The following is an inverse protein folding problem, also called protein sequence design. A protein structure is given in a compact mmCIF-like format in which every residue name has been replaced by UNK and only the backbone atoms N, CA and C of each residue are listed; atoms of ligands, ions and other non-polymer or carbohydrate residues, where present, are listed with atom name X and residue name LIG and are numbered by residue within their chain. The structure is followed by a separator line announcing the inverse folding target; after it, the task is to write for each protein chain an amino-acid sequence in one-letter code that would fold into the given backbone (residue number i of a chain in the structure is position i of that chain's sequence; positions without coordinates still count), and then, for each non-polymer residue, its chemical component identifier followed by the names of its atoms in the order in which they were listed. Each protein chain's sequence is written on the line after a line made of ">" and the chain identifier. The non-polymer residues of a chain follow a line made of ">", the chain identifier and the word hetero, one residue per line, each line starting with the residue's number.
data_IF_208356605132
#
_entry.id   IF_208356605132
#
_cell.length_a   1.000
_cell.length_b   1.000
_cell.length_c   1.000
_cell.angle_alpha   90.00
_cell.angle_beta   90.00
_cell.angle_gamma   90.00
#
_symmetry.space_group_name_H-M   'P 1'
#
loop_
_entity.id
_entity.type
_entity.pdbx_description
1 polymer ?
#
# COMPACT_ATOMS: atom_id res chain seq x y z
N UNK A 1 -20.29 -43.30 31.52
CA UNK A 1 -19.39 -42.61 30.82
C UNK A 1 -18.10 -43.29 30.48
N UNK A 2 -17.91 -43.63 29.47
CA UNK A 2 -16.82 -44.75 29.14
C UNK A 2 -15.15 -44.16 29.27
N UNK A 3 -14.28 -44.82 28.85
CA UNK A 3 -12.89 -44.46 29.52
C UNK A 3 -12.30 -43.42 28.26
N UNK A 4 -13.12 -44.09 26.81
CA UNK A 4 -12.85 -42.82 25.86
C UNK A 4 -13.29 -41.61 25.91
N UNK A 5 -14.37 -41.62 26.43
CA UNK A 5 -15.08 -39.99 26.81
C UNK A 5 -14.47 -39.61 27.89
N UNK A 6 -14.25 -40.08 28.97
CA UNK A 6 -13.45 -39.10 29.72
C UNK A 6 -12.16 -38.56 29.40
N UNK A 7 -11.06 -39.33 28.32
CA UNK A 7 -9.89 -38.98 27.55
C UNK A 7 -10.60 -37.81 26.46
N UNK A 8 -11.63 -37.88 26.06
CA UNK A 8 -11.63 -36.68 24.62
C UNK A 8 -11.82 -35.73 25.44
N UNK A 9 -12.95 -35.50 26.87
CA UNK A 9 -13.35 -34.39 27.84
C UNK A 9 -11.92 -34.00 28.13
N UNK A 10 -11.07 -34.80 29.23
CA UNK A 10 -9.70 -33.86 29.55
C UNK A 10 -8.70 -33.52 28.42
N UNK A 11 -8.47 -34.11 27.11
CA UNK A 11 -8.03 -33.66 25.82
C UNK A 11 -8.65 -31.99 26.10
N UNK A 12 -9.74 -32.20 25.33
CA UNK A 12 -10.60 -30.53 25.16
C UNK A 12 -10.45 -29.82 26.50
N UNK A 13 -10.09 -30.07 27.49
CA UNK A 13 -10.03 -29.22 28.64
C UNK A 13 -8.35 -28.74 28.78
N UNK A 14 -7.30 -29.56 28.23
CA UNK A 14 -6.20 -29.35 28.04
C UNK A 14 -5.81 -27.83 26.81
N UNK A 15 -6.51 -28.80 25.87
CA UNK A 15 -6.69 -27.42 24.49
C UNK A 15 -7.31 -25.91 25.06
N UNK A 16 -8.11 -26.49 25.30
CA UNK A 16 -8.89 -25.07 26.14
C UNK A 16 -7.94 -24.11 27.10
N UNK A 17 -7.39 -24.70 27.94
CA UNK A 17 -6.05 -24.40 29.06
C UNK A 17 -4.80 -23.95 28.09
N UNK A 18 -4.38 -24.64 26.91
CA UNK A 18 -3.00 -24.01 26.24
C UNK A 18 -3.35 -22.48 25.42
N UNK A 19 -4.93 -22.56 24.43
CA UNK A 19 -5.21 -21.40 24.04
C UNK A 19 -5.50 -20.46 25.38
N UNK A 20 -6.20 -20.26 26.21
CA UNK A 20 -6.50 -19.22 27.26
C UNK A 20 -4.59 -18.95 27.70
N UNK A 21 -3.72 -19.83 27.60
CA UNK A 21 -2.40 -19.52 28.23
C UNK A 21 -1.65 -18.29 27.23
N UNK A 22 -1.82 -19.21 26.03
CA UNK A 22 -1.11 -17.94 24.92
C UNK A 22 -2.19 -17.22 24.80
N UNK A 23 -3.64 -16.85 24.69
CA UNK A 23 -3.81 -15.29 25.20
C UNK A 23 -3.49 -14.64 26.04
N UNK A 24 -2.97 -14.91 27.52
CA UNK A 24 -2.60 -13.89 28.29
C UNK A 24 -1.52 -13.75 28.29
N UNK A 25 -0.32 -14.42 27.56
CA UNK A 25 0.64 -14.24 27.36
C UNK A 25 0.52 -13.16 26.26
N UNK A 26 -0.37 -13.40 25.69
CA UNK A 26 -0.09 -11.76 24.33
C UNK A 26 -0.85 -10.70 24.54
N UNK A 27 -1.48 -10.67 25.84
CA UNK A 27 -1.96 -9.79 26.77
C UNK A 27 -0.79 -9.22 27.36
N UNK A 28 -0.17 -9.96 28.11
CA UNK A 28 0.87 -8.95 29.23
C UNK A 28 2.27 -8.79 28.07
N UNK A 29 2.42 -9.15 27.13
CA UNK A 29 3.25 -8.43 25.90
C UNK A 29 2.89 -7.39 25.26
N UNK A 30 1.64 -7.17 25.11
CA UNK A 30 1.18 -5.78 25.07
C UNK A 30 0.91 -5.14 25.70
N UNK A 31 0.72 -5.31 27.06
CA UNK A 31 0.79 -4.49 28.30
C UNK A 31 1.95 -3.87 28.48
N UNK A 32 3.29 -4.65 28.93
CA UNK A 32 4.47 -4.42 29.17
C UNK A 32 5.17 -3.73 27.79
N UNK A 33 4.42 -4.05 26.88
CA UNK A 33 5.11 -2.89 25.22
C UNK A 33 4.37 -1.42 25.39
N UNK A 34 3.04 -1.52 26.01
CA UNK A 34 2.20 -0.14 25.89
C UNK A 34 2.51 0.52 27.39
N UNK A 35 3.32 0.16 28.18
CA UNK A 35 3.27 0.57 29.73
C UNK A 35 4.86 1.39 29.29
N UNK A 36 6.19 0.44 28.54
CA UNK A 36 7.20 0.58 28.20
C UNK A 36 7.02 2.88 27.28
N UNK A 37 5.86 2.13 26.25
CA UNK A 37 6.10 3.47 25.31
C UNK A 37 4.72 4.85 26.17
N UNK A 38 4.34 4.36 26.99
CA UNK A 38 3.77 5.46 27.82
C UNK A 38 5.14 6.18 28.68
N UNK A 39 6.20 5.49 29.27
CA UNK A 39 6.57 5.63 30.27
C UNK A 39 8.27 6.58 29.59
N UNK A 40 8.64 6.03 27.63
CA UNK A 40 9.54 7.05 27.10
C UNK A 40 8.27 8.42 26.67
N UNK A 41 7.54 7.98 26.10
CA UNK A 41 6.76 9.42 26.30
C UNK A 41 6.41 10.40 27.71
N UNK A 42 6.22 9.75 29.11
CA UNK A 42 6.69 10.75 29.91
C UNK A 42 7.71 11.22 29.96
N UNK A 43 8.69 10.63 30.13
CA UNK A 43 10.25 10.70 29.70
C UNK A 43 10.43 12.11 28.98
N UNK A 44 10.07 11.88 27.54
CA UNK A 44 10.18 12.58 26.59
C UNK A 44 9.33 14.50 26.74
N UNK A 45 8.22 13.90 27.48
CA UNK A 45 7.18 15.05 27.76
C UNK A 45 7.87 16.10 29.16
N UNK A 46 8.60 15.52 29.96
CA UNK A 46 9.39 15.76 31.06
C UNK A 46 10.46 16.45 30.49
N UNK A 47 11.10 16.57 29.27
CA UNK A 47 12.09 16.72 28.35
C UNK A 47 11.61 17.94 27.61
N UNK A 48 10.71 18.38 26.84
CA UNK A 48 9.96 18.48 26.14
C UNK A 48 9.51 20.34 26.94
N UNK A 49 9.03 20.09 28.75
CA UNK A 49 8.63 20.69 29.49
C UNK A 49 10.09 21.77 30.13
N UNK A 50 11.11 21.07 30.32
CA UNK A 50 11.90 21.44 30.38
C UNK A 50 13.13 22.67 29.58
N UNK A 51 12.90 22.11 28.11
CA UNK A 51 13.28 22.68 27.08
C UNK A 51 12.12 24.23 27.32
N UNK A 52 11.00 24.12 27.18
CA UNK A 52 9.40 25.25 27.25
C UNK A 52 10.09 26.36 28.67
N UNK A 53 10.55 25.72 29.87
CA UNK A 53 10.87 26.56 30.76
C UNK A 53 12.49 27.22 30.49
N UNK A 54 13.32 26.36 30.14
CA UNK A 54 14.35 26.98 29.05
C UNK A 54 14.44 28.11 28.33
N UNK A 55 13.86 27.96 27.25
CA UNK A 55 12.82 29.27 26.46
C UNK A 55 11.67 30.38 27.16
N UNK A 56 11.51 30.47 27.81
CA UNK A 56 11.20 31.14 29.12
C UNK A 56 11.76 32.12 29.84
N UNK A 57 12.93 31.49 29.39
CA UNK A 57 14.07 32.14 30.39
C UNK A 57 14.83 33.12 29.42
N UNK A 58 15.09 32.83 28.23
CA UNK A 58 15.76 33.48 27.23
C UNK A 58 14.97 34.33 26.70
N UNK A 59 13.55 34.81 27.16
CA UNK A 59 13.07 35.99 27.06
C UNK A 59 12.94 37.56 27.54
N UNK A 60 13.83 37.96 27.94
CA UNK A 60 14.24 38.71 28.65
C UNK A 60 15.16 40.38 27.92
N UNK A 61 15.17 39.52 26.14
CA UNK A 61 16.04 40.90 25.42
C UNK A 61 14.91 41.36 24.79
N UNK A 62 15.02 42.79 25.68
CA UNK A 62 14.27 43.71 24.90
C UNK A 62 13.99 43.71 23.45
N UNK A 63 12.87 43.03 22.89
CA UNK A 63 12.09 43.32 21.39
C UNK A 63 11.77 44.90 21.68
N UNK A 64 12.12 46.06 20.80
CA UNK A 64 11.57 47.10 20.98
C UNK A 64 9.98 47.11 20.28
N UNK A 65 9.37 47.94 21.00
CA UNK A 65 7.68 48.14 20.89
C UNK A 65 7.94 48.85 19.69
N UNK A 66 7.15 48.61 18.29
CA UNK A 66 6.57 49.29 17.51
C UNK A 66 5.26 49.28 17.82
N UNK A 67 4.89 50.17 18.34
CA UNK A 67 3.61 50.72 18.42
C UNK A 67 3.21 51.41 16.94
N UNK A 68 2.02 50.80 16.53
CA UNK A 68 2.11 51.32 15.38
C UNK A 68 -0.06 51.33 15.49
N UNK A 69 -0.82 52.18 16.06
CA UNK A 69 -2.34 52.76 15.81
C UNK A 69 -2.54 51.82 14.80
N UNK A 70 -3.69 50.81 14.71
CA UNK A 70 -4.67 50.53 13.88
C UNK A 70 -6.33 50.53 14.25
N UNK A 71 -7.14 51.40 13.99
CA UNK A 71 -8.48 51.60 14.73
C UNK A 71 -8.99 50.88 13.48
N UNK A 72 -9.67 49.82 13.47
CA UNK A 72 -10.53 49.30 12.28
C UNK A 72 -11.19 48.03 12.62
N UNK A 73 -12.70 48.13 13.40
CA UNK A 73 -13.18 46.66 13.01
C UNK A 73 -14.23 46.45 12.01
N UNK A 74 -14.59 44.91 11.99
CA UNK A 74 -15.55 44.83 10.80
C UNK A 74 -14.75 43.74 9.81
N UNK A 75 -14.71 42.61 10.64
CA UNK A 75 -15.44 41.34 9.58
C UNK A 75 -14.96 39.97 10.36
N UNK A 76 -15.19 39.22 10.91
CA UNK A 76 -15.33 37.90 10.93
C UNK A 76 -15.64 37.02 10.04
N UNK A 77 -14.35 36.43 9.38
CA UNK A 77 -14.53 35.50 8.32
C UNK A 77 -13.82 34.57 8.94
N UNK A 78 -14.90 33.24 8.47
CA UNK A 78 -15.03 32.07 9.11
C UNK A 78 -13.87 31.33 8.63
N UNK A 79 -12.72 31.34 9.62
CA UNK A 79 -11.37 30.20 9.71
C UNK A 79 -12.34 28.15 9.40
N UNK A 80 -12.39 27.89 8.35
CA UNK A 80 -12.42 26.45 8.60
C UNK A 80 -11.17 25.60 8.97
N UNK A 81 -10.63 25.22 9.94
CA UNK A 81 -9.40 24.41 9.54
C UNK A 81 -9.72 23.32 8.45
N UNK A 82 -8.47 23.66 7.86
CA UNK A 82 -8.08 22.61 6.65
C UNK A 82 -7.84 21.16 7.71
N UNK A 83 -8.69 20.56 7.62
CA UNK A 83 -8.27 19.23 8.26
C UNK A 83 -8.11 18.11 7.04
N UNK A 84 -6.59 18.65 7.16
CA UNK A 84 -5.63 17.73 6.26
C UNK A 84 -5.97 16.29 6.59
N UNK A 85 -6.33 15.83 5.36
CA UNK A 85 -6.55 13.88 6.13
C UNK A 85 -5.10 13.59 5.61
N UNK A 86 -4.83 12.45 6.38
CA UNK A 86 -3.99 12.03 6.88
C UNK A 86 -3.40 11.48 5.23
N UNK A 87 -3.92 11.31 4.36
CA UNK A 87 -4.16 10.52 2.41
C UNK A 87 -3.33 12.04 1.57
N UNK A 88 -3.47 12.75 2.26
CA UNK A 88 -3.26 14.59 1.53
C UNK A 88 -1.83 14.99 1.91
N UNK A 89 -1.32 14.56 3.13
CA UNK A 89 -0.15 14.61 3.69
C UNK A 89 1.00 13.71 2.83
N UNK A 90 0.64 12.36 2.84
CA UNK A 90 1.36 11.33 2.15
C UNK A 90 1.84 11.37 0.18
N UNK A 91 0.43 11.99 0.05
CA UNK A 91 0.58 12.25 -1.65
C UNK A 91 1.72 13.06 -2.09
N UNK A 92 1.76 14.36 -0.98
CA UNK A 92 3.24 15.37 -0.90
C UNK A 92 3.98 15.04 -0.52
N UNK A 93 4.39 13.92 -0.06
CA UNK A 93 5.98 13.22 0.35
C UNK A 93 6.03 12.28 -0.72
N UNK A 94 5.17 11.81 -1.56
CA UNK A 94 5.45 11.37 -2.75
C UNK A 94 5.77 12.20 -3.88
N UNK A 95 5.32 13.35 -4.09
CA UNK A 95 5.92 14.25 -5.12
C UNK A 95 6.93 14.79 -4.71
N UNK A 96 7.25 15.50 -3.50
CA UNK A 96 8.79 15.86 -3.21
C UNK A 96 9.89 14.68 -3.37
N UNK A 97 9.83 13.38 -3.15
CA UNK A 97 10.45 12.66 -3.56
C UNK A 97 10.73 12.58 -4.69
N UNK A 98 9.76 12.91 -6.06
CA UNK A 98 9.97 12.49 -7.11
C UNK A 98 11.33 13.63 -8.11
N UNK A 99 11.10 14.44 -7.05
CA UNK A 99 12.45 15.52 -8.09
C UNK A 99 11.93 15.65 -9.83
N UNK A 100 10.98 15.65 -9.70
CA UNK A 100 10.44 16.31 -10.80
C UNK A 100 10.11 17.89 -11.07
N UNK A 101 10.48 18.47 -11.11
CA UNK A 101 9.87 20.10 -11.39
C UNK A 101 8.98 19.62 -13.32
N UNK A 102 8.05 19.74 -12.88
CA UNK A 102 7.35 20.02 -14.26
C UNK A 102 6.76 21.42 -14.63
N UNK A 103 7.32 21.73 -15.55
CA UNK A 103 7.14 22.77 -16.07
C UNK A 103 5.42 22.75 -16.76
N UNK A 104 5.00 23.83 -16.41
CA UNK A 104 3.51 23.96 -16.68
C UNK A 104 2.93 24.60 -18.26
N UNK A 105 2.87 23.45 -19.09
CA UNK A 105 2.74 24.01 -20.44
C UNK A 105 1.40 23.31 -20.85
N UNK A 106 0.67 24.46 -21.38
CA UNK A 106 -1.24 24.59 -21.01
C UNK A 106 -1.90 23.63 -21.46
N UNK A 107 -2.96 23.68 -20.79
CA UNK A 107 -4.17 22.86 -21.44
C UNK A 107 -4.56 22.62 -23.14
N UNK A 108 -5.30 21.64 -23.40
CA UNK A 108 -5.86 21.83 -24.34
C UNK A 108 -7.17 20.52 -24.96
N UNK A 109 -8.51 20.94 -24.94
CA UNK A 109 -9.43 20.17 -24.59
C UNK A 109 -9.57 19.00 -25.40
N UNK A 110 -10.45 18.08 -24.77
CA UNK A 110 -10.66 16.29 -25.22
C UNK A 110 -11.51 16.77 -26.58
N UNK A 111 -11.76 15.38 -27.40
CA UNK A 111 -12.18 15.31 -28.46
C UNK A 111 -13.17 13.16 -28.50
N UNK A 112 -14.05 13.72 -28.48
CA UNK A 112 -14.69 12.59 -28.69
C UNK A 112 -14.45 11.13 -29.25
N UNK A 113 -14.28 9.81 -28.98
CA UNK A 113 -14.45 8.62 -29.09
C UNK A 113 -15.30 7.97 -30.54
N UNK A 114 -15.21 7.61 -31.37
CA UNK A 114 -16.04 7.14 -32.41
C UNK A 114 -15.19 5.47 -32.79
N UNK A 115 -16.42 4.60 -32.49
CA UNK A 115 -15.97 3.21 -32.84
C UNK A 115 -16.20 2.77 -33.98
N UNK A 116 -14.64 1.70 -34.78
CA UNK A 116 -15.02 1.32 -35.71
C UNK A 116 -13.64 0.21 -35.98
N UNK A 117 -13.74 -1.29 -35.88
CA UNK A 117 -14.08 -2.78 -36.38
C UNK A 117 -12.66 -2.29 -37.44
N UNK A 118 -11.84 -2.95 -37.26
CA UNK A 118 -11.78 -3.90 -38.49
C UNK A 118 -10.41 -5.02 -38.20
N UNK A 119 -10.84 -6.07 -38.77
CA UNK A 119 -9.91 -7.18 -39.09
C UNK A 119 -8.65 -6.78 -40.05
N UNK A 120 -7.58 -7.59 -40.22
CA UNK A 120 -6.56 -7.41 -41.42
C UNK A 120 -5.41 -8.20 -41.30
N UNK A 121 -5.26 -9.41 -41.48
CA UNK A 121 -4.02 -10.85 -41.85
C UNK A 121 -3.08 -10.41 -42.57
N UNK A 122 -2.20 -9.57 -42.32
CA UNK A 122 -0.71 -9.64 -43.02
C UNK A 122 0.33 -10.50 -43.29
N UNK A 123 0.21 -11.25 -44.50
CA UNK A 123 1.25 -12.11 -44.63
C UNK A 123 2.05 -11.42 -45.37
N UNK A 124 3.67 -11.22 -45.10
CA UNK A 124 4.43 -11.41 -45.92
C UNK A 124 5.92 -11.55 -46.22
N UNK A 125 6.50 -11.67 -47.09
CA UNK A 125 7.24 -12.86 -47.19
C UNK A 125 8.72 -12.84 -47.12
N UNK A 126 9.12 -13.99 -47.44
CA UNK A 126 11.05 -14.37 -47.32
C UNK A 126 11.57 -13.31 -48.43
N UNK A 127 12.95 -12.50 -48.29
CA UNK A 127 13.70 -12.39 -48.79
C UNK A 127 14.89 -12.47 -48.76
N UNK A 128 15.82 -13.01 -49.54
CA UNK A 128 17.25 -13.09 -49.88
C UNK A 128 17.86 -12.69 -50.00
N UNK A 129 19.38 -12.57 -49.64
CA UNK A 129 20.30 -12.30 -50.53
C UNK A 129 20.92 -10.39 -50.40
N UNK A 130 21.83 -9.74 -49.69
CA UNK A 130 22.87 -9.87 -50.50
C UNK A 130 24.68 -9.42 -49.66
N UNK A 131 25.18 -9.95 -49.83
CA UNK A 131 26.81 -9.53 -49.68
C UNK A 131 27.14 -8.64 -50.27
N UNK A 132 27.60 -7.42 -49.05
CA UNK A 132 28.81 -7.08 -49.66
C UNK A 132 29.92 -6.36 -48.37
N UNK A 133 31.17 -6.78 -48.47
CA UNK A 133 32.55 -6.70 -47.29
C UNK A 133 32.65 -5.24 -47.90
N UNK A 134 33.24 -4.47 -46.65
CA UNK A 134 34.57 -3.71 -46.47
C UNK A 134 35.25 -4.10 -44.93
N UNK A 135 36.59 -4.64 -45.09
CA UNK A 135 37.30 -4.56 -43.98
C UNK A 135 38.20 -3.25 -43.93
N UNK A 136 38.37 -2.87 -42.66
CA UNK A 136 39.32 -1.63 -42.09
C UNK A 136 39.47 -2.19 -40.91
N UNK A 137 40.77 -2.79 -40.41
CA UNK A 137 40.59 -2.98 -39.01
C UNK A 137 41.48 -1.89 -38.49
N UNK A 138 40.57 -1.31 -37.41
CA UNK A 138 41.50 -0.34 -36.43
C UNK A 138 41.25 -0.92 -35.42
N UNK A 139 41.84 -1.20 -34.06
CA UNK A 139 42.07 -0.90 -32.49
C UNK A 139 41.52 -1.61 -31.88
N UNK A 140 40.98 -2.69 -31.60
CA UNK A 140 39.90 -3.84 -30.57
C UNK A 140 40.44 -3.56 -29.22
N UNK A 141 40.92 -2.60 -28.63
CA UNK A 141 40.39 -2.08 -27.19
C UNK A 141 39.13 -2.48 -26.72
N UNK A 142 38.68 -3.64 -26.56
CA UNK A 142 37.97 -4.14 -26.25
C UNK A 142 37.51 -3.71 -24.42
N UNK A 143 37.60 -2.80 -24.17
CA UNK A 143 36.56 -2.46 -22.53
C UNK A 143 35.80 -3.46 -22.00
N UNK A 144 36.38 -4.32 -21.49
CA UNK A 144 35.59 -5.57 -20.35
C UNK A 144 34.99 -4.18 -19.34
N UNK A 145 33.91 -4.10 -19.64
CA UNK A 145 32.90 -3.85 -18.79
C UNK A 145 32.94 -4.73 -17.77
N UNK A 146 33.02 -4.62 -16.60
CA UNK A 146 33.28 -5.27 -15.30
C UNK A 146 31.67 -5.88 -14.91
N UNK A 147 31.77 -7.51 -15.44
CA UNK A 147 30.73 -7.82 -15.11
C UNK A 147 29.80 -7.43 -13.68
N UNK A 148 30.26 -6.95 -12.75
CA UNK A 148 29.53 -6.70 -11.67
C UNK A 148 28.54 -5.16 -11.97
N UNK A 149 29.40 -4.25 -12.96
CA UNK A 149 28.16 -3.05 -13.23
C UNK A 149 26.85 -3.61 -14.35
N UNK A 150 27.05 -4.62 -14.74
CA UNK A 150 26.16 -5.06 -15.61
C UNK A 150 24.88 -5.35 -14.77
N UNK A 151 25.32 -6.30 -13.78
CA UNK A 151 24.61 -7.28 -12.55
C UNK A 151 23.55 -5.85 -11.72
N UNK A 152 24.33 -4.91 -11.73
CA UNK A 152 24.15 -3.83 -10.57
C UNK A 152 22.60 -2.83 -11.39
N UNK A 153 23.07 -3.02 -13.13
CA UNK A 153 22.10 -2.07 -13.53
C UNK A 153 20.98 -2.89 -14.21
N UNK A 154 21.00 -4.78 -13.66
CA UNK A 154 19.57 -5.33 -13.83
C UNK A 154 19.10 -5.37 -13.12
N UNK A 155 19.57 -5.40 -11.98
CA UNK A 155 18.59 -5.09 -10.45
C UNK A 155 17.85 -3.99 -10.14
N UNK A 156 18.47 -3.21 -10.39
CA UNK A 156 18.32 -1.41 -10.67
C UNK A 156 17.03 -1.29 -11.44
N UNK A 157 17.31 -2.09 -12.51
CA UNK A 157 15.86 -2.01 -13.79
C UNK A 157 15.03 -3.12 -13.36
N UNK A 158 15.06 -4.14 -12.22
CA UNK A 158 13.93 -4.88 -11.79
C UNK A 158 13.23 -4.35 -10.92
N UNK A 159 13.97 -3.52 -9.76
CA UNK A 159 13.08 -2.92 -8.70
C UNK A 159 12.42 -1.97 -9.24
N UNK A 160 13.12 -1.12 -10.30
CA UNK A 160 12.21 0.11 -10.93
C UNK A 160 10.92 -0.38 -11.60
N UNK A 161 11.10 -1.60 -11.87
CA UNK A 161 9.82 -2.63 -13.02
C UNK A 161 8.84 -2.89 -11.80
N UNK A 162 8.96 -3.47 -10.83
CA UNK A 162 8.23 -3.96 -9.60
C UNK A 162 7.76 -2.42 -8.93
N UNK A 163 7.98 -1.23 -8.71
CA UNK A 163 7.70 -0.07 -8.21
C UNK A 163 6.78 0.45 -9.48
N UNK A 164 7.39 0.38 -10.77
CA UNK A 164 5.83 0.72 -11.48
C UNK A 164 4.72 0.19 -11.31
N UNK A 165 5.13 -1.51 -11.19
CA UNK A 165 3.74 -2.44 -11.18
C UNK A 165 3.19 -1.87 -10.10
N UNK A 166 3.42 -2.04 -8.80
CA UNK A 166 2.94 -1.45 -7.29
C UNK A 166 2.16 -0.21 -7.33
N UNK A 167 3.20 0.64 -8.02
CA UNK A 167 1.66 2.02 -8.06
C UNK A 167 0.93 1.81 -9.35
N UNK A 168 0.95 1.64 -10.76
CA UNK A 168 -0.06 1.22 -11.35
C UNK A 168 -1.03 0.49 -10.73
N UNK A 169 -0.90 -0.67 -9.85
CA UNK A 169 -1.76 -1.78 -8.46
C UNK A 169 -2.50 -0.74 -8.09
N UNK A 170 -1.73 -0.06 -7.32
CA UNK A 170 -2.29 1.31 -6.19
C UNK A 170 -3.40 2.65 -6.93
N UNK A 171 -3.15 2.73 -8.06
CA UNK A 171 -4.02 3.95 -8.29
C UNK A 171 -5.08 3.43 -8.74
N UNK A 172 -5.81 2.00 -9.10
CA UNK A 172 -6.59 1.25 -9.59
C UNK A 172 -7.30 0.12 -8.54
N UNK A 173 -6.43 0.31 -7.01
CA UNK A 173 -7.03 0.02 -6.18
C UNK A 173 -8.04 0.54 -5.06
N UNK A 174 -9.71 -0.31 -5.31
CA UNK A 174 -10.68 -0.19 -4.94
C UNK A 174 -10.85 0.12 -3.72
N UNK A 175 -11.26 0.71 -3.35
CA UNK A 175 -11.51 0.91 -1.54
C UNK A 175 -12.96 0.79 -1.94
N UNK A 176 -13.15 -0.09 -0.67
CA UNK A 176 -14.62 -0.74 -0.12
C UNK A 176 -15.29 0.48 0.03
N UNK A 177 -16.56 0.78 -0.49
CA UNK A 177 -17.06 1.80 -0.61
C UNK A 177 -18.29 1.39 1.10
N UNK A 178 -17.99 2.03 1.97
CA UNK A 178 -18.33 2.00 2.89
C UNK A 178 -19.43 3.23 3.31
N UNK A 179 -20.78 2.61 3.33
CA UNK A 179 -22.34 3.56 3.49
C UNK A 179 -23.46 3.08 4.37
N UNK A 180 -24.20 3.91 4.82
CA UNK A 180 -25.35 3.51 5.64
C UNK A 180 -26.05 3.83 4.42
N UNK A 181 -26.83 3.87 3.38
CA UNK A 181 -27.51 3.96 2.54
C UNK A 181 -27.29 3.66 1.12
N UNK A 182 -27.43 2.98 0.27
CA UNK A 182 -27.10 2.85 -1.00
C UNK A 182 -28.34 3.55 -1.86
N UNK A 183 -28.07 4.00 -2.97
CA UNK A 183 -29.33 4.26 -3.83
C UNK A 183 -29.96 2.98 -4.90
N UNK A 184 -31.06 2.79 -4.81
CA UNK A 184 -31.44 2.01 -5.82
C UNK A 184 -31.35 0.07 -5.30
N UNK A 185 -31.77 0.31 -3.64
CA UNK A 185 -31.64 -1.02 -3.16
C UNK A 185 -32.67 -1.57 -2.88
N UNK A 186 -33.27 -2.95 -3.27
CA UNK A 186 -35.10 -3.71 -3.25
C UNK A 186 -34.61 -3.62 -1.59
N UNK A 187 -35.84 -2.91 -1.27
CA UNK A 187 -36.21 -2.67 0.26
C UNK A 187 -36.05 -4.12 1.40
N UNK A 188 -36.47 -5.21 0.15
CA UNK A 188 -36.25 -6.99 0.77
C UNK A 188 -35.07 -7.43 1.02
N UNK A 189 -34.29 -7.03 0.59
CA UNK A 189 -32.90 -7.11 0.37
C UNK A 189 -31.97 -7.25 1.89
N UNK A 190 -31.72 -7.95 2.86
CA UNK A 190 -30.93 -7.46 4.50
C UNK A 190 -29.55 -7.38 3.76
N UNK A 191 -28.76 -6.94 4.73
CA UNK A 191 -27.31 -6.67 4.60
C UNK A 191 -26.74 -7.96 5.25
N UNK A 192 -26.26 -9.05 4.46
CA UNK A 192 -25.58 -10.22 5.63
C UNK A 192 -24.64 -10.33 6.57
N UNK A 193 -24.22 -8.58 7.21
CA UNK A 193 -23.53 -8.88 8.16
C UNK A 193 -24.22 -7.93 9.60
N UNK A 194 -25.05 -7.15 9.24
CA UNK A 194 -25.37 -6.59 10.29
C UNK A 194 -27.71 -6.50 10.28
N UNK A 195 -27.70 -7.55 9.22
CA UNK A 195 -29.05 -7.52 9.32
C UNK A 195 -29.95 -6.28 8.69
N UNK A 196 -29.72 -5.40 8.88
CA UNK A 196 -30.45 -3.81 8.05
C UNK A 196 -31.05 -4.01 6.77
N UNK A 197 -32.27 -3.97 6.61
CA UNK A 197 -33.08 -4.41 5.32
C UNK A 197 -33.00 -3.39 4.49
N UNK A 198 -32.70 -3.20 3.36
CA UNK A 198 -33.05 -2.61 2.07
C UNK A 198 -31.85 -0.66 2.25
N UNK A 199 -31.73 -0.73 3.22
CA UNK A 199 -30.38 0.50 3.27
C UNK A 199 -29.12 0.16 2.28
N UNK A 200 -28.50 -0.68 2.85
CA UNK A 200 -27.51 -0.78 1.72
C UNK A 200 -26.68 -2.28 1.59
N UNK A 201 -25.62 -2.26 0.39
CA UNK A 201 -25.61 -3.88 0.02
C UNK A 201 -24.40 -4.33 1.02
N UNK A 202 -24.96 -5.79 1.18
CA UNK A 202 -23.35 -6.28 2.12
C UNK A 202 -22.02 -5.73 2.14
N UNK A 203 -21.77 -5.54 0.88
CA UNK A 203 -20.09 -5.42 0.31
C UNK A 203 -19.87 -3.87 1.41
N UNK A 204 -20.98 -2.87 1.38
CA UNK A 204 -20.94 -1.59 2.18
C UNK A 204 -21.50 -1.25 3.62
N UNK A 205 -21.74 -2.45 4.28
CA UNK A 205 -22.31 -2.03 5.53
C UNK A 205 -21.27 -1.66 6.41
N UNK A 206 -21.56 -0.64 6.85
CA UNK A 206 -20.94 0.14 8.40
C UNK A 206 -20.93 -0.54 9.43
N UNK A 207 -21.47 -1.68 9.90
CA UNK A 207 -20.93 -1.67 10.79
C UNK A 207 -19.99 -2.72 11.52
N UNK A 208 -19.86 -3.55 9.96
CA UNK A 208 -18.94 -4.77 9.98
C UNK A 208 -18.06 -4.37 9.06
N UNK A 209 -17.33 -3.47 9.09
CA UNK A 209 -16.60 -2.80 8.17
C UNK A 209 -15.36 -3.52 7.76
N UNK A 210 -14.54 -4.02 8.47
CA UNK A 210 -12.76 -5.19 8.17
C UNK A 210 -13.27 -6.57 7.62
N UNK A 211 -12.88 -6.94 6.32
CA UNK A 211 -12.81 -8.08 5.66
C UNK A 211 -12.79 -9.15 6.26
N UNK A 212 -11.72 -9.12 7.44
CA UNK A 212 -11.88 -10.98 8.18
C UNK A 212 -12.56 -10.86 9.17
N UNK A 213 -13.20 -9.96 9.37
CA UNK A 213 -14.26 -9.50 11.09
C UNK A 213 -15.48 -10.54 10.05
N UNK A 214 -15.90 -9.53 8.43
CA UNK A 214 -16.62 -10.02 7.87
C UNK A 214 -16.96 -11.54 7.52
N UNK A 215 -15.62 -12.20 7.54
CA UNK A 215 -15.24 -13.22 7.20
C UNK A 215 -15.90 -14.24 8.33
N UNK A 216 -15.44 -13.89 9.43
CA UNK A 216 -15.92 -14.83 11.02
C UNK A 216 -17.46 -14.50 10.95
N UNK A 217 -18.04 -13.32 10.62
CA UNK A 217 -19.27 -12.73 10.79
C UNK A 217 -20.26 -13.99 9.76
N UNK A 218 -19.61 -14.24 8.97
CA UNK A 218 -20.69 -14.77 7.43
C UNK A 218 -20.55 -16.45 7.69
N UNK A 219 -19.16 -16.82 8.50
CA UNK A 219 -19.11 -18.35 9.22
C UNK A 219 -19.88 -18.58 10.22
N UNK A 220 -20.25 -17.60 11.51
CA UNK A 220 -20.83 -17.79 12.33
C UNK A 220 -22.40 -17.76 11.92
N UNK A 221 -22.20 -16.81 11.18
CA UNK A 221 -24.66 -16.89 10.66
C UNK A 221 -24.18 -18.21 9.86
N UNK A 222 -23.25 -18.94 9.47
CA UNK A 222 -23.42 -20.27 8.59
C UNK A 222 -23.73 -20.17 7.52
N UNK A 223 -23.52 -19.21 6.79
CA UNK A 223 -23.04 -18.32 5.36
C UNK A 223 -22.20 -18.76 4.74
N UNK A 224 -22.45 -19.22 3.43
CA UNK A 224 -21.27 -19.75 3.13
C UNK A 224 -20.08 -18.79 2.37
N UNK A 225 -18.53 -18.28 2.60
CA UNK A 225 -18.22 -16.85 2.49
C UNK A 225 -17.94 -17.27 0.83
N UNK A 226 -17.91 -17.93 -0.05
CA UNK A 226 -17.94 -18.13 -1.42
C UNK A 226 -18.93 -17.45 -2.24
N UNK A 227 -20.25 -17.71 -1.73
CA UNK A 227 -21.18 -16.84 -2.14
C UNK A 227 -22.73 -16.14 -1.99
N UNK A 228 -22.39 -16.28 -0.17
CA UNK A 228 -22.43 -15.16 1.04
C UNK A 228 -23.79 -15.91 0.99
N UNK A 229 -24.51 -17.24 0.57
CA UNK A 229 -25.79 -17.94 1.08
C UNK A 229 -25.88 -18.86 2.00
N UNK A 230 -26.38 -19.37 2.51
CA UNK A 230 -27.10 -20.61 3.10
C UNK A 230 -26.75 -21.45 1.76
N UNK A 231 -25.61 -22.26 1.68
CA UNK A 231 -25.81 -24.05 0.96
C UNK A 231 -24.82 -24.77 1.78
N UNK A 232 -25.50 -25.91 1.43
CA UNK A 232 -24.14 -27.17 1.95
C UNK A 232 -23.22 -27.71 0.96
N UNK A 233 -22.08 -26.54 1.06
CA UNK A 233 -20.90 -26.63 0.40
C UNK A 233 -21.23 -26.73 -1.03
N UNK A 234 -22.41 -26.90 -2.06
CA UNK A 234 -22.20 -26.95 -3.57
C UNK A 234 -22.80 -25.56 -3.86
N UNK A 235 -21.59 -24.64 -3.89
CA UNK A 235 -21.61 -23.69 -4.34
C UNK A 235 -21.94 -23.69 -6.17
N UNK A 236 -22.89 -22.72 -6.58
CA UNK A 236 -23.09 -22.83 -8.55
C UNK A 236 -21.28 -22.36 -9.04
N UNK A 237 -21.14 -23.27 -10.16
CA UNK A 237 -19.84 -23.18 -10.99
C UNK A 237 -19.56 -21.70 -11.36
N UNK A 238 -20.58 -20.98 -11.82
CA UNK A 238 -20.56 -19.74 -12.14
C UNK A 238 -19.90 -18.62 -10.67
N UNK A 239 -20.34 -19.21 -9.66
CA UNK A 239 -20.11 -18.22 -8.53
C UNK A 239 -18.42 -18.47 -8.05
N UNK A 240 -17.87 -19.65 -8.19
CA UNK A 240 -16.53 -20.21 -8.02
C UNK A 240 -15.60 -19.33 -9.34
N UNK A 241 -16.11 -19.14 -10.43
CA UNK A 241 -15.48 -18.84 -11.82
C UNK A 241 -14.98 -17.07 -11.78
N UNK A 242 -15.63 -16.78 -11.71
CA UNK A 242 -15.90 -15.07 -11.47
C UNK A 242 -14.67 -14.55 -11.07
N UNK A 243 -14.15 -15.18 -9.68
CA UNK A 243 -13.14 -14.45 -9.20
C UNK A 243 -13.31 -13.33 -7.94
N UNK A 244 -12.50 -12.96 -7.22
CA UNK A 244 -12.73 -11.70 -6.44
C UNK A 244 -12.73 -10.43 -7.05
N UNK A 245 -13.65 -9.35 -7.03
CA UNK A 245 -13.73 -8.23 -8.12
C UNK A 245 -12.02 -7.74 -7.20
N UNK A 246 -11.94 -7.76 -5.88
CA UNK A 246 -10.77 -7.26 -5.56
C UNK A 246 -10.01 -7.28 -5.73
N UNK A 247 -9.53 -8.72 -5.80
CA UNK A 247 -8.22 -9.56 -6.07
C UNK A 247 -7.69 -9.67 -7.42
N UNK A 248 -9.08 -8.95 -8.07
CA UNK A 248 -8.33 -9.72 -9.67
C UNK A 248 -7.40 -8.24 -10.13
N UNK A 249 -6.77 -7.38 -9.70
CA UNK A 249 -5.85 -6.54 -9.86
C UNK A 249 -4.50 -6.53 -9.60
N UNK A 250 -4.66 -7.40 -8.64
CA UNK A 250 -3.51 -8.01 -7.79
C UNK A 250 -2.45 -9.18 -7.91
N UNK A 251 -3.60 -9.88 -9.07
CA UNK A 251 -2.45 -11.18 -9.27
C UNK A 251 -1.64 -11.04 -10.24
N UNK A 252 -0.45 -11.98 -10.18
CA UNK A 252 0.66 -11.35 -11.00
C UNK A 252 1.39 -9.98 -10.44
N UNK A 253 1.40 -9.66 -9.64
CA UNK A 253 1.99 -8.66 -8.85
C UNK A 253 2.78 -8.73 -7.73
N UNK A 254 3.41 -8.10 -6.94
CA UNK A 254 4.19 -7.96 -5.63
C UNK A 254 3.21 -7.70 -4.32
N UNK A 255 1.94 -7.71 -4.83
CA UNK A 255 1.15 -7.71 -3.53
C UNK A 255 0.09 -8.98 -3.79
N UNK A 256 0.57 -10.07 -4.46
CA UNK A 256 -0.18 -11.57 -4.81
C UNK A 256 -0.29 -11.91 -3.17
N UNK A 257 0.59 -12.17 -2.70
CA UNK A 257 0.81 -12.45 -1.04
C UNK A 257 -0.94 -12.04 -0.02
N UNK A 258 -1.17 -11.02 -0.94
CA UNK A 258 -2.45 -10.21 -0.21
C UNK A 258 -3.33 -11.17 -0.45
N UNK A 259 -3.55 -11.69 -1.31
CA UNK A 259 -4.55 -12.11 -2.08
C UNK A 259 -5.05 -13.61 -1.17
N UNK A 260 -6.19 -13.66 -0.55
CA UNK A 260 -6.32 -14.75 0.61
C UNK A 260 -6.11 -16.58 -0.23
N UNK A 261 -5.64 -17.23 0.18
CA UNK A 261 -5.41 -18.58 -0.62
C UNK A 261 -6.78 -19.52 -0.55
N UNK A 262 -8.04 -18.95 -0.73
CA UNK A 262 -9.17 -19.58 -0.72
C UNK A 262 -10.26 -18.79 -1.70
N UNK A 263 -11.19 -19.60 -2.57
CA UNK A 263 -12.04 -18.73 -3.29
C UNK A 263 -13.08 -17.98 -2.41
N UNK A 264 -13.67 -16.92 -2.65
CA UNK A 264 -14.30 -16.28 -1.49
C UNK A 264 -15.11 -14.71 -2.34
N UNK A 265 -15.68 -14.47 -1.41
CA UNK A 265 -17.31 -13.79 -1.92
C UNK A 265 -16.26 -11.98 -1.74
N UNK A 266 -16.16 -10.97 -2.91
CA UNK A 266 -16.13 -9.44 -2.72
C UNK A 266 -16.54 -8.96 -1.38
N UNK A 267 -17.65 -9.64 -0.72
CA UNK A 267 -18.12 -8.97 0.74
C UNK A 267 -17.15 -8.98 1.60
N UNK A 268 -16.44 -10.43 1.72
CA UNK A 268 -15.80 -11.03 2.74
C UNK A 268 -14.03 -10.96 2.30
N UNK A 269 -13.85 -9.97 1.29
CA UNK A 269 -12.70 -9.89 0.57
C UNK A 269 -11.57 -8.73 1.75
N UNK A 270 -10.79 -9.32 2.22
CA UNK A 270 -9.79 -8.47 2.97
C UNK A 270 -9.02 -7.60 2.80
N UNK A 271 -8.66 -7.61 1.47
CA UNK A 271 -8.03 -7.01 0.28
C UNK A 271 -8.13 -5.41 0.77
N UNK A 272 -9.21 -4.93 -0.06
CA UNK A 272 -9.75 -3.31 0.08
C UNK A 272 -9.18 -2.93 1.54
N UNK A 273 -9.21 -3.58 2.54
CA UNK A 273 -8.71 -2.69 3.88
C UNK A 273 -7.07 -2.75 4.05
N UNK A 274 -6.23 -3.42 3.26
CA UNK A 274 -4.63 -3.71 3.50
C UNK A 274 -4.28 -2.64 2.33
N UNK A 275 -4.89 -1.38 2.10
CA UNK A 275 -4.29 -0.29 0.65
C UNK A 275 -3.42 -0.10 1.41
N UNK A 276 -3.27 0.32 2.87
CA UNK A 276 -2.23 1.40 3.70
C UNK A 276 -0.81 0.32 3.80
N UNK A 277 -0.72 -0.93 4.47
CA UNK A 277 -0.05 -1.88 4.29
C UNK A 277 0.71 -1.61 2.78
N UNK A 278 -0.13 -1.68 1.91
CA UNK A 278 0.22 -1.85 0.38
C UNK A 278 1.14 -0.66 0.13
N UNK A 279 0.61 0.51 0.82
CA UNK A 279 0.97 1.48 0.31
C UNK A 279 2.28 1.57 1.37
N UNK A 280 2.25 1.31 2.32
CA UNK A 280 3.82 0.96 2.88
C UNK A 280 4.87 0.44 2.05
N UNK A 281 4.51 -0.81 1.67
CA UNK A 281 5.85 -2.15 0.51
C UNK A 281 5.58 -0.94 -0.23
N UNK A 282 5.35 -0.15 -1.13
CA UNK A 282 5.23 0.73 -1.92
C UNK A 282 6.86 1.76 -1.42
N UNK A 283 6.48 2.73 -0.47
CA UNK A 283 7.44 3.33 0.11
C UNK A 283 8.53 2.47 0.59
N UNK A 284 8.64 1.45 1.42
CA UNK A 284 9.78 0.36 1.28
C UNK A 284 11.00 -0.16 0.25
N UNK A 285 10.02 -0.14 -0.88
CA UNK A 285 10.43 -0.57 -2.52
C UNK A 285 11.06 0.93 -2.80
N UNK A 286 10.74 1.69 -2.71
CA UNK A 286 11.66 3.17 -3.06
C UNK A 286 12.25 3.56 -2.31
N UNK A 287 12.63 3.40 -1.15
CA UNK A 287 13.73 3.28 -0.30
C UNK A 287 14.97 2.41 -0.68
N UNK A 288 14.56 0.46 -1.04
CA UNK A 288 15.46 -0.20 -1.51
C UNK A 288 15.98 0.71 -2.86
N UNK A 289 15.75 1.37 -3.81
CA UNK A 289 15.67 1.33 -4.93
C UNK A 289 16.86 2.78 -4.82
N UNK A 290 16.30 3.51 -3.76
CA UNK A 290 17.25 4.43 -3.05
C UNK A 290 18.66 4.44 -2.55
N UNK A 291 18.69 3.37 -1.67
CA UNK A 291 19.95 2.80 -1.15
C UNK A 291 20.82 2.41 -2.42
N UNK A 292 20.31 1.35 -3.21
CA UNK A 292 21.02 0.70 -4.08
C UNK A 292 21.41 1.52 -5.34
N UNK A 293 21.08 2.81 -5.32
CA UNK A 293 21.32 3.97 -5.83
C UNK A 293 22.65 4.73 -5.20
N UNK A 294 22.93 4.74 -4.17
CA UNK A 294 23.91 5.61 -3.27
C UNK A 294 24.93 4.59 -3.06
N UNK A 295 24.60 3.05 -2.88
CA UNK A 295 26.13 2.28 -3.02
C UNK A 295 26.39 2.29 -4.47
N UNK A 296 25.50 1.89 -5.58
CA UNK A 296 26.35 1.79 -6.76
C UNK A 296 27.07 3.49 -7.14
N UNK A 297 26.84 4.78 -6.61
CA UNK A 297 27.06 5.81 -6.60
C UNK A 297 28.44 5.85 -6.21
N UNK A 298 28.40 5.84 -4.73
CA UNK A 298 29.73 5.67 -3.87
C UNK A 298 31.10 4.79 -4.83
N UNK A 299 30.68 3.08 -4.64
CA UNK A 299 31.85 2.42 -5.85
C UNK A 299 32.01 2.95 -6.97
N UNK A 300 31.47 3.99 -7.66
CA UNK A 300 32.35 4.41 -9.54
C UNK A 300 32.88 5.99 -9.13
N UNK A 301 32.83 6.58 -7.54
CA UNK A 301 33.61 7.59 -7.30
C UNK A 301 34.79 6.95 -6.66
N UNK A 302 34.97 5.83 -5.85
CA UNK A 302 36.31 5.32 -5.22
C UNK A 302 36.94 4.93 -6.00
N UNK A 303 36.34 4.24 -7.37
CA UNK A 303 37.32 3.55 -8.51
C UNK A 303 37.92 4.64 -9.40
N UNK A 304 37.36 5.74 -9.87
CA UNK A 304 37.76 7.21 -9.84
C UNK A 304 39.33 7.85 -9.47
N UNK A 305 38.83 8.00 -8.16
CA UNK A 305 39.70 8.74 -7.23
C UNK A 305 41.21 7.57 -6.50
N UNK A 306 41.22 6.16 -7.15
CA UNK A 306 42.17 5.72 -7.63
C UNK A 306 42.98 5.71 -8.21
N UNK A 307 42.20 5.59 -9.72
CA UNK A 307 42.98 6.02 -10.99
C UNK A 307 43.60 7.33 -11.11
N UNK A 308 43.16 8.24 -10.52
CA UNK A 308 43.96 9.68 -10.46
C UNK A 308 44.64 9.89 -9.96
N UNK A 309 44.86 9.13 -8.83
CA UNK A 309 45.72 9.22 -7.83
C UNK A 309 47.49 8.60 -8.07
N UNK A 310 47.10 7.17 -8.98
CA UNK A 310 48.44 6.44 -9.76
C UNK A 310 49.06 7.53 -10.86
N UNK A 311 48.74 8.76 -11.35
CA UNK A 311 49.39 8.92 -12.49
C UNK A 311 50.45 10.34 -12.25
N UNK A 312 50.62 10.78 -10.65
CA UNK A 312 51.59 11.17 -10.32
C UNK A 312 53.06 10.88 -9.65
N UNK A 313 53.16 9.84 -9.68
CA UNK A 313 54.63 8.83 -9.65
C UNK A 313 54.53 8.65 -10.94
#
# INVERSE_FOLDING_TARGET
>A
MGTAEKLQLLNQHLLTGSFTKERFLRLDTRYVLTDRIYGSNAQNDHELASRREEWLRVGDVQMPMLTNKIEGATRVDKLQPSHETSGQHFDRLLRESSGDQIDQTEERPEKPCSKACSTRKRVLPESENTADQPCSSETSAKKSKSSTDQRAAEELETIRGEIRMMKSVLDKYQRRLIVECSKGIDPRIDCSFCGVVGAHFSDSCPHVVKGNQRLQVAISCGRCYKCMKFCSGTCSKKEREKGCFYCKPLRGTPFEDVIPPYVHHRAVCPAPDLREELQLRLVEKVEELTELKRVHFFSRRDLRNDLAGSRQL
#
